data_IF_548088287163
#
_entry.id   IF_548088287163
#
_cell.length_a   1.000
_cell.length_b   1.000
_cell.length_c   1.000
_cell.angle_alpha   90.00
_cell.angle_beta   90.00
_cell.angle_gamma   90.00
#
_symmetry.space_group_name_H-M   'P 1'
#
loop_
_entity.id
_entity.type
_entity.pdbx_description
1 polymer ?
#
# COMPACT_ATOMS: atom_id res chain seq x y z
N UNK A 1 6.21 -33.73 4.49
CA UNK A 1 6.96 -32.59 5.15
C UNK A 1 6.73 -31.65 3.66
N UNK A 2 6.86 -31.82 2.91
CA UNK A 2 6.71 -30.26 1.99
C UNK A 2 5.13 -29.43 1.70
N UNK A 3 4.83 -29.61 2.22
CA UNK A 3 3.13 -28.94 2.10
C UNK A 3 3.36 -27.81 2.41
N UNK A 4 3.91 -27.59 3.45
CA UNK A 4 3.60 -26.32 4.53
C UNK A 4 4.05 -25.24 4.19
N UNK A 5 5.31 -25.32 3.61
CA UNK A 5 6.01 -23.68 3.01
C UNK A 5 4.95 -22.85 1.79
N UNK A 6 3.92 -23.70 1.33
CA UNK A 6 3.09 -23.58 0.04
C UNK A 6 2.07 -22.49 0.32
N UNK A 7 1.61 -22.94 1.50
CA UNK A 7 0.11 -22.25 2.41
C UNK A 7 0.09 -20.74 2.71
N UNK A 8 1.39 -20.29 2.89
CA UNK A 8 1.32 -18.66 2.94
C UNK A 8 1.27 -17.93 1.52
N UNK A 9 2.05 -18.72 0.32
CA UNK A 9 2.10 -18.24 -0.69
C UNK A 9 1.01 -18.23 -1.37
N UNK A 10 0.06 -19.57 -1.61
CA UNK A 10 -1.03 -19.24 -2.07
C UNK A 10 -2.05 -18.57 -1.22
N UNK A 11 -2.15 -18.61 -0.32
CA UNK A 11 -3.38 -17.14 0.49
C UNK A 11 -2.87 -16.30 -0.23
N UNK A 12 -1.36 -15.22 -0.13
CA UNK A 12 -0.71 -14.09 -0.87
C UNK A 12 -1.18 -13.88 -2.03
N UNK A 13 -1.29 -15.35 -2.71
CA UNK A 13 -1.68 -15.00 -4.51
C UNK A 13 -3.18 -15.11 -4.08
N UNK A 14 -3.80 -15.79 -3.92
CA UNK A 14 -5.38 -16.22 -3.85
C UNK A 14 -6.11 -14.83 -3.16
N UNK A 15 -6.28 -14.64 -2.35
CA UNK A 15 -6.93 -13.54 -1.50
C UNK A 15 -6.44 -11.78 -2.34
N UNK A 16 -5.88 -11.48 -1.85
CA UNK A 16 -5.70 -10.31 -2.90
C UNK A 16 -5.66 -9.90 -4.88
N UNK A 17 -5.55 -10.61 -5.07
CA UNK A 17 -5.57 -10.48 -6.47
C UNK A 17 -6.59 -10.75 -6.74
N UNK A 18 -8.03 -11.76 -6.42
CA UNK A 18 -9.92 -11.32 -6.50
C UNK A 18 -10.11 -9.89 -5.99
N UNK A 19 -9.46 -9.60 -5.03
CA UNK A 19 -9.67 -8.42 -4.44
C UNK A 19 -9.39 -7.02 -5.12
N UNK A 20 -8.34 -7.06 -5.50
CA UNK A 20 -7.85 -6.04 -6.58
C UNK A 20 -8.72 -5.97 -7.87
N UNK A 21 -8.61 -6.80 -8.61
CA UNK A 21 -9.94 -7.03 -9.87
C UNK A 21 -10.88 -6.19 -9.50
N UNK A 22 -11.81 -6.71 -8.42
CA UNK A 22 -13.32 -6.18 -8.08
C UNK A 22 -12.81 -4.35 -7.21
N UNK A 23 -11.64 -4.11 -7.12
CA UNK A 23 -11.29 -2.97 -6.39
C UNK A 23 -11.09 -1.78 -7.79
N UNK A 24 -10.68 -2.37 -8.93
CA UNK A 24 -10.24 -2.06 -10.06
C UNK A 24 -11.93 -1.87 -11.30
N UNK A 25 -12.38 -2.61 -10.62
CA UNK A 25 -14.20 -2.50 -11.02
C UNK A 25 -14.94 -1.34 -10.52
N UNK A 26 -14.65 -1.40 -9.04
CA UNK A 26 -15.17 -0.21 -8.73
C UNK A 26 -14.98 0.79 -8.65
N UNK A 27 -13.86 1.22 -8.63
CA UNK A 27 -12.64 2.41 -9.48
C UNK A 27 -13.27 3.26 -10.58
N UNK A 28 -13.23 2.14 -11.49
CA UNK A 28 -14.30 2.23 -13.14
C UNK A 28 -14.76 2.33 -12.95
N UNK A 29 -15.70 1.84 -12.77
CA UNK A 29 -17.37 2.24 -12.88
C UNK A 29 -18.12 3.26 -11.91
N UNK A 30 -17.39 2.99 -10.68
CA UNK A 30 -18.27 3.96 -9.36
C UNK A 30 -17.26 5.42 -9.16
N UNK A 31 -16.38 5.47 -9.30
CA UNK A 31 -15.61 6.64 -8.44
C UNK A 31 -15.08 7.29 -9.55
N UNK A 32 -14.03 7.13 -10.52
CA UNK A 32 -13.40 7.96 -11.52
C UNK A 32 -13.54 7.44 -12.83
N UNK A 33 -14.76 7.69 -13.19
CA UNK A 33 -14.87 6.83 -14.82
C UNK A 33 -14.41 7.12 -15.81
N UNK A 34 -13.70 8.33 -15.66
CA UNK A 34 -12.93 9.18 -16.80
C UNK A 34 -11.46 9.67 -16.08
N UNK A 35 -11.14 9.55 -15.22
CA UNK A 35 -10.04 9.28 -14.77
C UNK A 35 -8.33 8.52 -15.09
N UNK A 36 -7.24 8.63 -15.50
CA UNK A 36 -6.36 7.93 -15.98
C UNK A 36 -6.05 6.88 -15.20
N UNK A 37 -5.43 5.73 -15.46
CA UNK A 37 -5.41 4.17 -15.03
C UNK A 37 -4.51 4.41 -13.39
N UNK A 38 -3.68 5.31 -12.87
CA UNK A 38 -2.72 5.42 -11.94
C UNK A 38 -3.65 5.43 -10.64
N UNK A 39 -4.37 6.52 -10.39
CA UNK A 39 -4.98 6.63 -9.35
C UNK A 39 -6.13 5.50 -8.90
N UNK A 40 -6.82 4.69 -10.16
CA UNK A 40 -7.67 3.91 -10.13
C UNK A 40 -6.72 2.33 -9.42
N UNK A 41 -5.61 1.98 -10.04
CA UNK A 41 -4.41 1.15 -9.42
C UNK A 41 -4.66 1.08 -8.32
N UNK A 42 -3.86 2.56 -7.91
CA UNK A 42 -3.67 2.61 -6.40
C UNK A 42 -4.48 2.58 -5.53
N UNK A 43 -5.98 2.78 -5.84
CA UNK A 43 -6.97 2.30 -5.05
C UNK A 43 -7.32 0.87 -4.82
N UNK A 44 -7.57 0.59 -6.04
CA UNK A 44 -7.39 -0.96 -6.11
C UNK A 44 -6.50 -1.97 -5.03
N UNK A 45 -5.18 -1.36 -4.97
CA UNK A 45 -4.23 -2.12 -4.28
C UNK A 45 -4.32 -1.72 -2.67
N UNK A 46 -4.64 -0.59 -2.75
CA UNK A 46 -5.14 -0.34 -0.94
C UNK A 46 -6.39 -0.84 -0.65
N UNK A 47 -7.21 -0.86 -1.57
CA UNK A 47 -8.55 -2.05 -1.06
C UNK A 47 -8.15 -3.12 -1.16
N UNK A 48 -7.79 -3.78 -1.70
CA UNK A 48 -7.41 -5.14 -2.07
C UNK A 48 -6.27 -5.29 -0.80
N UNK A 49 -5.31 -5.16 -0.22
CA UNK A 49 -4.55 -5.36 0.84
C UNK A 49 -5.47 -4.97 2.30
N UNK A 50 -6.05 -3.42 2.49
CA UNK A 50 -7.08 -3.72 3.52
C UNK A 50 -7.58 -4.77 3.84
N UNK A 51 -8.79 -5.07 2.91
CA UNK A 51 -9.28 -6.21 3.31
C UNK A 51 -9.18 -7.68 2.95
N UNK A 52 -7.70 -7.85 2.55
CA UNK A 52 -6.60 -8.91 3.12
C UNK A 52 -6.34 -9.30 4.26
N UNK A 53 -5.90 -7.59 4.55
CA UNK A 53 -5.62 -7.19 6.07
C UNK A 53 -6.55 -8.07 6.95
N UNK A 54 -7.55 -7.23 6.88
CA UNK A 54 -8.80 -7.90 7.58
C UNK A 54 -9.53 -9.38 7.69
N UNK A 55 -9.34 -9.83 6.32
CA UNK A 55 -9.64 -11.56 6.02
C UNK A 55 -8.63 -12.15 7.12
N UNK A 56 -7.21 -11.41 7.28
CA UNK A 56 -5.76 -11.89 8.09
C UNK A 56 -6.50 -12.01 9.54
N UNK A 57 -6.90 -10.81 9.75
CA UNK A 57 -7.07 -10.68 11.25
C UNK A 57 -8.80 -11.81 11.69
N UNK A 58 -9.67 -11.88 10.99
CA UNK A 58 -10.50 -12.73 10.77
C UNK A 58 -10.17 -14.17 11.36
N UNK A 59 -9.26 -14.56 10.35
CA UNK A 59 -8.54 -15.41 10.29
C UNK A 59 -7.75 -16.21 11.61
N UNK A 60 -7.31 -15.26 12.66
CA UNK A 60 -6.51 -15.15 13.72
C UNK A 60 -7.18 -15.45 15.18
N UNK A 61 -8.79 -14.43 14.64
CA UNK A 61 -9.76 -14.75 15.68
C UNK A 61 -10.81 -16.11 16.06
N UNK A 62 -10.46 -16.84 14.30
CA UNK A 62 -11.31 -17.85 14.30
C UNK A 62 -9.99 -19.02 15.10
N UNK A 63 -8.68 -18.48 15.33
CA UNK A 63 -7.82 -19.60 15.33
C UNK A 63 -7.43 -20.38 14.60
N UNK A 64 -7.70 -20.09 12.94
CA UNK A 64 -7.32 -21.46 11.85
C UNK A 64 -5.91 -21.37 11.58
N UNK A 65 -5.80 -20.39 11.91
CA UNK A 65 -4.08 -20.09 11.18
C UNK A 65 -2.45 -20.61 12.68
N UNK A 66 -1.65 -21.08 11.82
CA UNK A 66 -0.44 -21.42 12.79
C UNK A 66 0.11 -20.08 13.19
N UNK A 67 0.37 -19.81 14.46
CA UNK A 67 1.40 -18.92 15.21
C UNK A 67 2.65 -18.19 14.59
N UNK A 68 3.39 -19.30 13.40
CA UNK A 68 4.41 -18.40 12.96
C UNK A 68 3.81 -18.17 11.53
N UNK A 69 2.96 -18.75 10.76
CA UNK A 69 2.50 -18.10 9.61
C UNK A 69 1.95 -16.96 9.86
N UNK A 70 0.93 -16.89 10.78
CA UNK A 70 0.34 -15.80 11.48
C UNK A 70 1.19 -14.05 11.22
N UNK A 71 1.98 -14.70 12.15
CA UNK A 71 3.01 -13.29 12.12
C UNK A 71 3.68 -13.13 10.97
N UNK A 72 4.20 -14.18 10.33
CA UNK A 72 4.62 -13.54 8.87
C UNK A 72 3.86 -12.77 8.35
N UNK A 73 2.90 -13.11 8.00
CA UNK A 73 1.59 -12.97 7.03
C UNK A 73 1.17 -11.57 7.76
N UNK A 74 1.18 -11.23 8.57
CA UNK A 74 0.67 -10.22 9.46
C UNK A 74 1.68 -8.88 8.74
N UNK A 75 3.06 -9.50 9.17
CA UNK A 75 4.25 -8.44 8.66
C UNK A 75 4.48 -7.84 7.13
N UNK A 76 4.20 -9.21 6.26
CA UNK A 76 4.24 -9.21 5.21
C UNK A 76 3.28 -7.62 5.16
N UNK A 77 1.62 -7.94 5.00
CA UNK A 77 0.71 -6.94 5.09
C UNK A 77 1.20 -5.30 5.53
N UNK A 78 1.81 -5.21 7.00
CA UNK A 78 2.00 -4.54 7.60
C UNK A 78 3.11 -3.64 6.85
N UNK A 79 3.83 -4.21 6.53
CA UNK A 79 5.11 -3.56 5.46
C UNK A 79 4.72 -3.16 4.40
N UNK A 80 3.63 -4.27 3.22
CA UNK A 80 3.39 -3.60 2.04
C UNK A 80 2.30 -2.22 2.35
N UNK A 81 1.18 -1.70 3.10
CA UNK A 81 0.56 -1.32 3.96
C UNK A 81 1.01 0.18 3.95
N UNK A 82 2.63 0.12 4.86
CA UNK A 82 3.64 0.61 4.96
C UNK A 82 4.27 1.90 3.72
N UNK A 83 4.62 0.78 2.81
CA UNK A 83 5.25 0.64 1.46
C UNK A 83 4.35 2.32 0.70
N UNK A 84 2.75 1.25 0.67
CA UNK A 84 2.01 1.88 0.05
C UNK A 84 1.64 3.30 0.54
N UNK A 85 1.65 3.73 2.00
CA UNK A 85 1.28 5.24 2.09
C UNK A 85 2.31 6.08 2.01
N UNK A 86 3.54 5.35 2.65
CA UNK A 86 4.77 6.15 2.45
C UNK A 86 5.41 6.34 1.42
N UNK A 87 5.45 5.87 0.58
CA UNK A 87 6.30 5.53 -0.73
C UNK A 87 5.06 6.03 -2.23
N UNK A 88 4.41 4.90 -2.34
CA UNK A 88 3.15 4.99 -3.62
C UNK A 88 2.31 5.93 -3.38
N UNK A 89 1.88 6.42 -2.70
CA UNK A 89 0.48 7.54 -2.38
C UNK A 89 1.35 9.04 -2.92
N UNK A 90 2.25 9.57 -1.65
CA UNK A 90 2.53 10.71 -2.33
C UNK A 90 3.36 10.58 -3.64
N UNK A 91 4.06 9.69 -4.10
CA UNK A 91 4.50 9.71 -5.40
C UNK A 91 3.48 9.74 -6.33
N UNK A 92 2.51 9.21 -6.64
CA UNK A 92 1.48 9.48 -7.07
C UNK A 92 0.97 10.79 -6.74
N UNK A 93 0.52 11.18 -5.80
CA UNK A 93 0.49 12.72 -5.75
C UNK A 93 0.87 14.01 -6.45
N UNK A 94 2.56 13.59 -6.28
CA UNK A 94 3.09 14.73 -6.60
C UNK A 94 3.61 14.31 -7.95
N UNK A 95 3.26 13.41 -8.79
CA UNK A 95 3.47 13.08 -10.35
C UNK A 95 2.35 13.74 -11.22
N UNK A 96 1.26 13.55 -10.09
CA UNK A 96 -0.32 13.81 -10.86
C UNK A 96 -0.08 15.34 -10.66
N UNK A 97 0.46 16.40 -9.24
CA UNK A 97 0.75 17.66 -9.01
C UNK A 97 1.63 18.12 -10.65
N UNK A 98 2.30 17.71 -10.37
CA UNK A 98 3.43 18.29 -11.91
C UNK A 98 3.16 18.24 -13.10
N UNK A 99 1.82 16.69 -13.25
CA UNK A 99 1.38 16.87 -15.03
C UNK A 99 0.36 17.80 -14.83
N UNK A 100 -0.49 18.32 -13.59
CA UNK A 100 -1.46 19.59 -13.62
C UNK A 100 -0.44 20.88 -14.20
N UNK A 101 0.67 20.81 -13.77
CA UNK A 101 1.61 22.34 -13.79
C UNK A 101 2.27 22.24 -15.61
N UNK A 102 1.42 21.25 -16.45
CA UNK A 102 2.14 21.66 -17.89
C UNK A 102 3.69 20.83 -17.64
N UNK A 103 4.02 20.09 -16.63
CA UNK A 103 5.57 19.81 -16.98
C UNK A 103 5.20 18.23 -17.55
N UNK A 104 5.78 17.85 -18.83
CA UNK A 104 5.72 16.72 -19.60
C UNK A 104 6.83 16.12 -20.07
N UNK A 105 8.05 16.82 -19.89
CA UNK A 105 8.88 16.11 -20.29
C UNK A 105 9.42 14.95 -18.67
N UNK A 106 9.56 13.98 -19.29
CA UNK A 106 9.93 12.54 -18.27
C UNK A 106 11.17 12.66 -17.63
N UNK A 107 12.24 13.13 -17.67
CA UNK A 107 13.59 13.38 -17.23
C UNK A 107 13.58 14.24 -16.38
N UNK A 108 13.06 15.05 -16.72
CA UNK A 108 12.70 16.38 -15.54
C UNK A 108 11.73 16.23 -14.56
N UNK A 109 10.56 15.64 -14.83
CA UNK A 109 9.52 15.51 -13.88
C UNK A 109 9.60 13.99 -12.93
N UNK A 110 11.15 13.45 -13.04
CA UNK A 110 11.23 12.18 -12.29
C UNK A 110 12.56 12.83 -11.27
N UNK A 111 13.21 14.16 -11.36
CA UNK A 111 14.04 14.67 -10.82
C UNK A 111 13.57 15.88 -10.11
N UNK A 112 12.46 16.06 -10.32
CA UNK A 112 11.62 17.28 -9.77
C UNK A 112 11.02 16.25 -8.95
N UNK A 113 10.14 15.24 -8.76
CA UNK A 113 9.47 14.76 -7.79
C UNK A 113 10.37 14.09 -7.11
N UNK A 114 11.76 13.84 -7.28
CA UNK A 114 12.39 13.36 -6.26
C UNK A 114 12.61 14.51 -4.62
N UNK A 115 12.65 15.85 -5.10
CA UNK A 115 12.74 16.85 -4.13
C UNK A 115 11.77 16.64 -3.06
N UNK A 116 10.13 17.18 -3.47
CA UNK A 116 9.41 17.02 -2.71
C UNK A 116 8.76 15.10 -1.70
N UNK A 117 9.51 14.21 -2.34
CA UNK A 117 9.21 13.22 -2.37
C UNK A 117 10.63 12.96 -0.77
N UNK A 118 11.58 13.41 -1.20
CA UNK A 118 12.70 13.52 -0.04
C UNK A 118 12.26 14.20 1.57
N UNK A 119 11.52 15.36 0.68
CA UNK A 119 11.14 16.08 1.88
C UNK A 119 9.96 15.72 2.95
N UNK A 120 8.92 14.41 2.60
CA UNK A 120 8.04 14.37 2.71
C UNK A 120 8.60 12.76 3.28
N UNK A 121 9.79 12.28 2.95
CA UNK A 121 10.35 11.03 3.84
C UNK A 121 10.91 11.65 5.19
N UNK A 122 11.49 12.80 4.91
CA UNK A 122 12.35 13.56 6.31
C UNK A 122 10.83 13.98 7.27
N UNK A 123 9.45 14.05 7.15
CA UNK A 123 8.42 14.55 8.05
C UNK A 123 8.37 13.14 8.56
N UNK A 124 7.84 12.06 7.80
CA UNK A 124 7.52 10.62 8.54
C UNK A 124 8.71 10.33 9.13
N UNK A 125 10.07 10.20 8.74
CA UNK A 125 11.10 9.70 9.78
C UNK A 125 11.13 10.58 11.32
N UNK A 126 11.00 12.02 11.28
CA UNK A 126 10.51 12.64 12.37
C UNK A 126 9.51 12.49 13.12
N UNK A 127 8.64 11.96 12.93
CA UNK A 127 7.13 11.22 13.40
C UNK A 127 7.68 10.13 14.26
N UNK A 128 8.44 9.89 13.80
CA UNK A 128 8.97 8.12 14.39
C UNK A 128 9.97 8.85 15.93
N UNK A 129 10.48 9.62 15.50
CA UNK A 129 10.97 10.42 17.31
C UNK A 129 10.24 9.95 18.29
N UNK A 130 9.80 9.48 18.98
CA UNK A 130 9.83 9.16 20.56
C UNK A 130 9.27 11.12 20.78
N UNK A 131 7.53 11.26 21.15
CA UNK A 131 7.65 12.46 21.76
C UNK A 131 8.18 12.91 22.49
N UNK A 132 9.23 13.96 23.37
CA UNK A 132 9.54 14.22 24.69
C UNK A 132 8.92 14.26 25.45
N UNK A 133 9.38 12.98 26.55
CA UNK A 133 8.70 12.90 27.50
C UNK A 133 9.38 13.54 28.21
N UNK A 134 8.42 14.58 28.73
CA UNK A 134 9.19 15.65 29.27
C UNK A 134 9.36 14.81 30.96
N UNK A 135 10.45 14.43 31.25
CA UNK A 135 11.41 14.32 32.66
C UNK A 135 11.30 15.73 33.40
N UNK A 136 10.09 15.24 34.44
CA UNK A 136 9.68 16.46 35.08
C UNK A 136 10.68 15.46 36.31
#
# INVERSE_FOLDING_TARGET
FALRSAAPLSYLLFVPFPLYQFGQLLCARYVLPFVKTVPCRLFALSFAISLSLLTLVLLEVLDVLTHGTRLALLRVHLLAHLALLVLALPLVQILMAFRTLGVTAPSSLCACALAPLVLWLYVFYKLGEPFPVFSD
#
